data_IF_378296024849
#
_entry.id   IF_378296024849
#
_cell.length_a   1.000
_cell.length_b   1.000
_cell.length_c   1.000
_cell.angle_alpha   90.00
_cell.angle_beta   90.00
_cell.angle_gamma   90.00
#
_symmetry.space_group_name_H-M   'P 1'
#
loop_
_entity.id
_entity.type
_entity.pdbx_description
1 polymer ?
#
# COMPACT_ATOMS: atom_id res chain seq x y z
N UNK A 1 49.14 -37.05 -14.44
CA UNK A 1 49.08 -35.76 -14.47
C UNK A 1 48.32 -34.71 -15.28
N UNK A 2 47.74 -34.23 -14.77
CA UNK A 2 46.30 -32.92 -15.48
C UNK A 2 45.37 -33.38 -15.33
N UNK A 3 44.68 -32.24 -14.44
CA UNK A 3 43.41 -32.41 -13.89
C UNK A 3 42.05 -31.71 -15.02
N UNK A 4 41.04 -31.62 -14.59
CA UNK A 4 39.90 -31.67 -15.19
C UNK A 4 39.79 -30.14 -15.35
N UNK A 5 38.75 -29.47 -16.51
CA UNK A 5 38.12 -28.61 -17.43
C UNK A 5 36.48 -28.50 -16.30
N UNK A 6 36.33 -28.21 -15.52
CA UNK A 6 34.75 -27.98 -14.95
C UNK A 6 34.65 -26.90 -15.54
N UNK A 7 33.05 -27.10 -16.40
CA UNK A 7 32.61 -25.92 -17.44
C UNK A 7 31.28 -25.90 -16.28
N UNK A 8 31.51 -25.21 -14.90
CA UNK A 8 31.03 -24.65 -14.67
C UNK A 8 29.73 -23.00 -15.18
N UNK A 9 29.50 -23.20 -15.94
CA UNK A 9 28.88 -22.63 -16.66
C UNK A 9 27.65 -22.66 -15.71
N UNK A 10 27.80 -21.38 -14.58
CA UNK A 10 26.49 -20.57 -13.81
C UNK A 10 25.80 -19.57 -15.05
N UNK A 11 24.64 -20.66 -15.14
CA UNK A 11 23.32 -19.70 -15.63
C UNK A 11 23.45 -18.56 -15.59
N UNK A 12 23.39 -17.36 -16.48
CA UNK A 12 23.41 -15.87 -16.11
C UNK A 12 22.01 -16.03 -14.71
N UNK A 13 22.35 -15.06 -13.77
CA UNK A 13 21.18 -14.29 -13.12
C UNK A 13 20.06 -13.84 -13.68
N UNK A 14 19.19 -14.25 -14.02
CA UNK A 14 17.60 -13.65 -14.65
C UNK A 14 17.98 -12.46 -14.07
N UNK A 15 18.15 -11.28 -14.20
CA UNK A 15 18.03 -9.69 -13.90
C UNK A 15 16.50 -10.10 -13.70
N UNK A 16 15.91 -10.30 -11.99
CA UNK A 16 14.76 -10.17 -11.53
C UNK A 16 14.31 -8.84 -11.49
N UNK A 17 13.63 -8.08 -12.49
CA UNK A 17 12.99 -6.47 -12.58
C UNK A 17 12.19 -6.84 -11.37
N UNK A 18 12.80 -6.49 -9.87
CA UNK A 18 11.96 -6.68 -8.76
C UNK A 18 11.24 -5.25 -8.70
N UNK A 19 11.29 -4.63 -9.56
CA UNK A 19 10.66 -3.04 -9.70
C UNK A 19 9.13 -3.15 -9.07
N UNK A 20 8.19 -2.39 -8.36
CA UNK A 20 7.11 -2.85 -8.15
C UNK A 20 6.56 -1.95 -9.17
N UNK A 21 5.30 -2.81 -9.42
CA UNK A 21 4.82 -2.01 -10.17
C UNK A 21 3.05 -1.63 -9.42
N UNK A 22 2.67 -0.87 -10.37
CA UNK A 22 1.22 -0.10 -10.15
C UNK A 22 0.31 -0.47 -11.10
N UNK A 23 -0.88 -1.25 -11.21
CA UNK A 23 -1.72 -1.04 -12.49
C UNK A 23 -2.94 -0.92 -11.69
N UNK A 24 -3.58 0.22 -13.05
CA UNK A 24 -5.37 0.13 -12.34
C UNK A 24 -5.97 0.21 -13.72
N UNK A 25 -6.87 -1.12 -13.41
CA UNK A 25 -7.37 -1.57 -15.04
C UNK A 25 -8.47 -0.22 -15.50
N UNK A 26 -9.16 0.75 -14.31
CA UNK A 26 -10.06 1.65 -14.50
C UNK A 26 -9.47 2.94 -15.12
N UNK A 27 -8.18 2.74 -15.19
CA UNK A 27 -7.37 3.17 -16.62
C UNK A 27 -6.66 3.28 -17.47
N UNK A 28 -7.10 1.86 -17.66
CA UNK A 28 -6.14 0.70 -18.89
C UNK A 28 -4.40 0.97 -18.47
N UNK A 29 -4.23 1.74 -17.22
CA UNK A 29 -2.40 2.06 -17.32
C UNK A 29 -1.59 1.48 -16.20
N UNK A 30 -0.39 0.91 -16.57
CA UNK A 30 0.67 -0.15 -15.56
C UNK A 30 1.48 1.37 -15.48
N UNK A 31 2.44 1.44 -14.47
CA UNK A 31 3.50 2.57 -13.95
C UNK A 31 4.49 1.01 -13.36
N UNK A 32 5.79 1.26 -13.91
CA UNK A 32 6.79 0.64 -13.33
C UNK A 32 7.29 1.50 -12.42
N UNK A 33 7.26 1.38 -10.90
CA UNK A 33 8.31 2.05 -9.93
C UNK A 33 9.18 2.25 -9.60
N UNK A 34 10.31 1.59 -10.90
CA UNK A 34 11.54 0.93 -10.76
C UNK A 34 12.58 2.42 -10.94
N UNK A 35 12.06 3.87 -11.69
CA UNK A 35 13.23 4.71 -11.43
C UNK A 35 12.81 5.22 -10.64
N UNK A 36 12.02 5.71 -9.58
CA UNK A 36 11.83 6.10 -8.29
C UNK A 36 12.57 5.73 -6.92
N UNK A 37 12.71 4.18 -7.39
CA UNK A 37 12.94 3.24 -6.09
C UNK A 37 14.42 3.33 -5.60
N UNK A 38 15.39 3.33 -7.07
CA UNK A 38 16.85 2.65 -6.75
C UNK A 38 17.33 4.17 -6.81
N UNK A 39 17.12 4.99 -7.45
CA UNK A 39 18.10 6.53 -7.53
C UNK A 39 17.67 7.22 -6.38
N UNK A 40 16.36 7.52 -5.58
CA UNK A 40 16.37 8.62 -4.57
C UNK A 40 16.46 7.14 -3.28
N UNK A 41 16.53 6.27 -2.94
CA UNK A 41 16.27 5.86 -1.62
C UNK A 41 14.98 5.99 -0.58
N UNK A 42 14.40 6.04 -1.12
CA UNK A 42 12.85 6.70 -0.90
C UNK A 42 11.64 5.12 -0.65
N UNK A 43 11.96 4.72 0.05
CA UNK A 43 11.38 3.07 0.04
C UNK A 43 9.65 3.08 -0.14
N UNK A 44 8.86 2.32 0.40
CA UNK A 44 7.34 2.22 -0.23
C UNK A 44 6.35 3.09 0.06
N UNK A 45 7.39 4.30 0.73
CA UNK A 45 6.50 5.54 0.65
C UNK A 45 6.25 6.54 -0.60
N UNK A 46 6.82 6.16 -2.09
CA UNK A 46 6.48 6.61 -3.33
C UNK A 46 5.17 5.44 -3.97
N UNK A 47 5.54 4.51 -3.27
CA UNK A 47 3.96 3.74 -3.67
C UNK A 47 2.64 4.28 -2.86
N UNK A 48 2.98 4.63 -1.06
CA UNK A 48 1.61 5.28 -0.67
C UNK A 48 1.85 6.38 -1.68
N UNK A 49 2.08 7.49 -1.73
CA UNK A 49 2.01 8.66 -2.68
C UNK A 49 1.40 8.73 -3.63
N UNK A 50 2.39 7.65 -4.69
CA UNK A 50 1.24 7.85 -5.91
C UNK A 50 -0.24 7.20 -5.30
N UNK A 51 -0.34 6.23 -4.83
CA UNK A 51 -1.92 5.90 -4.10
C UNK A 51 -2.88 6.93 -4.22
N UNK A 52 -2.37 7.95 -3.10
CA UNK A 52 -2.93 8.75 -2.55
C UNK A 52 -3.05 9.79 -3.92
N UNK A 53 -2.14 10.48 -4.68
CA UNK A 53 -2.12 11.52 -5.50
C UNK A 53 -3.66 10.74 -6.91
N UNK A 54 -3.05 9.29 -7.13
CA UNK A 54 -4.31 8.28 -8.31
C UNK A 54 -5.54 8.90 -7.75
N UNK A 55 -5.57 8.97 -6.20
CA UNK A 55 -7.10 8.52 -5.66
C UNK A 55 -7.42 10.03 -6.03
N UNK A 56 -6.92 11.04 -5.48
CA UNK A 56 -7.17 12.53 -5.44
C UNK A 56 -7.35 13.13 -7.04
N UNK A 57 -6.83 12.66 -8.19
CA UNK A 57 -7.15 12.72 -9.69
C UNK A 57 -7.90 11.92 -10.16
N UNK A 58 -8.49 10.73 -9.84
CA UNK A 58 -8.94 9.72 -10.24
C UNK A 58 -10.28 9.49 -9.66
N UNK A 59 -10.38 9.74 -8.70
CA UNK A 59 -11.72 9.42 -7.29
C UNK A 59 -11.35 7.75 -7.20
N UNK A 60 -10.45 6.95 -7.18
CA UNK A 60 -10.31 5.39 -6.62
C UNK A 60 -9.29 5.39 -6.70
N UNK A 61 -8.55 4.03 -6.00
CA UNK A 61 -7.31 3.64 -5.74
C UNK A 61 -6.79 2.52 -6.61
N UNK A 62 -5.40 2.36 -7.05
CA UNK A 62 -4.91 1.43 -8.21
C UNK A 62 -5.18 0.16 -7.50
N UNK A 63 -5.39 -1.11 -8.57
CA UNK A 63 -6.03 -2.36 -8.17
C UNK A 63 -5.49 -2.99 -6.78
N UNK A 64 -4.10 -2.72 -7.15
CA UNK A 64 -2.97 -3.68 -6.06
C UNK A 64 -3.40 -3.13 -4.33
N UNK A 65 -4.38 -1.72 -4.28
CA UNK A 65 -4.04 -0.67 -3.53
C UNK A 65 -5.47 -1.29 -2.61
N UNK A 66 -5.36 -1.85 -1.07
CA UNK A 66 -6.86 -2.12 -1.10
C UNK A 66 -6.55 -0.72 0.71
N UNK A 67 -7.09 0.29 0.55
CA UNK A 67 -7.25 1.11 1.51
C UNK A 67 -7.79 0.33 2.81
N UNK A 68 -7.32 1.27 4.17
CA UNK A 68 -8.02 1.25 5.64
C UNK A 68 -9.28 1.98 5.36
N UNK A 69 -10.12 2.22 5.62
CA UNK A 69 -10.75 2.73 5.60
C UNK A 69 -11.34 2.86 7.00
N UNK A 70 -11.75 4.15 7.75
CA UNK A 70 -12.56 4.04 9.04
C UNK A 70 -13.72 4.79 8.94
N UNK A 71 -14.60 4.09 9.25
CA UNK A 71 -15.95 4.90 9.66
C UNK A 71 -16.63 4.87 11.02
N UNK A 72 -16.88 5.80 11.35
CA UNK A 72 -17.41 6.09 12.52
C UNK A 72 -19.11 5.87 12.12
N UNK A 73 -19.87 5.39 13.17
CA UNK A 73 -21.16 5.18 12.94
C UNK A 73 -21.95 6.29 13.16
N UNK A 74 -21.34 6.81 13.74
CA UNK A 74 -22.37 8.13 14.16
C UNK A 74 -21.86 9.72 13.49
N UNK A 75 -20.72 9.77 12.54
CA UNK A 75 -20.40 10.51 12.17
C UNK A 75 -20.59 10.39 10.29
N UNK A 76 -21.23 11.02 9.22
CA UNK A 76 -21.12 11.35 7.93
C UNK A 76 -20.35 11.31 7.66
N UNK A 77 -18.81 11.69 8.30
CA UNK A 77 -17.52 11.38 7.47
C UNK A 77 -16.86 10.07 8.45
N UNK A 78 -16.02 9.62 7.32
CA UNK A 78 -15.01 8.65 7.52
C UNK A 78 -13.71 9.24 6.61
N UNK A 79 -12.23 8.21 6.98
CA UNK A 79 -11.45 8.48 6.62
C UNK A 79 -10.85 7.65 6.11
N UNK A 80 -9.77 7.50 5.36
CA UNK A 80 -8.50 6.57 4.40
C UNK A 80 -7.80 6.33 4.60
N UNK A 81 -6.88 5.31 4.71
CA UNK A 81 -4.96 5.19 5.49
C UNK A 81 -4.76 3.92 3.99
N UNK A 82 -3.08 4.50 4.14
CA UNK A 82 -2.91 3.16 3.40
C UNK A 82 -2.19 2.33 4.33
N UNK A 83 -1.75 2.93 5.37
CA UNK A 83 -1.29 1.66 6.51
C UNK A 83 -2.65 1.58 7.85
N UNK A 84 -2.39 0.18 8.82
CA UNK A 84 -3.41 0.33 10.11
C UNK A 84 -3.40 1.22 10.48
N UNK A 85 -1.67 1.55 11.23
CA UNK A 85 -1.49 1.91 12.37
C UNK A 85 -1.74 3.67 12.51
N UNK A 86 -1.70 4.26 11.43
CA UNK A 86 -2.36 5.47 11.02
C UNK A 86 -3.90 5.98 11.22
N UNK A 87 -4.80 4.34 10.47
CA UNK A 87 -6.13 4.57 10.90
C UNK A 87 -6.29 4.46 12.26
N UNK A 88 -6.02 2.99 13.42
CA UNK A 88 -6.15 2.86 14.14
C UNK A 88 -6.09 3.57 15.28
N UNK A 89 -5.12 4.92 15.04
CA UNK A 89 -4.52 5.65 15.79
C UNK A 89 -5.89 7.24 15.66
N UNK A 90 -6.08 7.05 14.80
CA UNK A 90 -6.90 7.81 13.88
C UNK A 90 -8.65 7.56 14.90
N UNK A 91 -8.96 6.55 14.58
CA UNK A 91 -10.09 5.82 15.14
C UNK A 91 -9.89 5.84 16.71
N UNK A 92 -9.14 5.57 17.36
CA UNK A 92 -8.68 5.64 18.81
C UNK A 92 -8.97 6.83 19.61
N UNK A 93 -8.17 8.02 18.50
CA UNK A 93 -8.56 9.08 18.74
C UNK A 93 -10.06 9.93 19.19
N UNK A 94 -10.33 9.51 17.52
CA UNK A 94 -12.26 9.46 17.38
C UNK A 94 -12.95 9.26 18.60
N UNK A 95 -12.97 8.13 18.40
CA UNK A 95 -13.65 7.44 19.71
C UNK A 95 -13.26 7.89 20.97
N UNK A 96 -11.64 8.20 21.55
CA UNK A 96 -11.79 8.93 22.92
C UNK A 96 -12.53 10.58 22.60
N UNK A 97 -12.34 10.93 21.56
CA UNK A 97 -13.05 12.32 21.81
C UNK A 97 -14.45 12.87 21.41
N UNK A 98 -15.03 11.74 20.98
CA UNK A 98 -16.38 12.08 20.60
C UNK A 98 -17.41 10.63 21.45
N UNK A 99 -16.92 9.95 21.89
CA UNK A 99 -17.53 8.64 22.61
C UNK A 99 -18.33 7.99 21.60
N UNK A 100 -17.32 8.02 20.16
CA UNK A 100 -18.16 7.30 19.17
C UNK A 100 -17.28 5.97 18.66
N UNK A 101 -18.12 4.82 18.75
CA UNK A 101 -17.95 3.97 17.74
C UNK A 101 -17.43 3.46 16.62
N UNK A 102 -15.92 3.33 16.13
CA UNK A 102 -15.46 3.87 14.59
C UNK A 102 -14.94 1.82 14.53
N UNK A 103 -15.43 1.98 12.96
CA UNK A 103 -15.66 0.68 12.31
C UNK A 103 -13.91 0.97 11.23
N UNK A 104 -13.05 -0.29 11.58
CA UNK A 104 -11.83 0.08 10.54
C UNK A 104 -12.01 -1.26 9.67
N UNK A 105 -11.73 -1.02 8.58
CA UNK A 105 -12.26 -2.54 7.27
C UNK A 105 -10.91 -2.02 6.55
N UNK A 106 -10.38 -3.35 6.16
CA UNK A 106 -9.54 -3.82 5.58
C UNK A 106 -9.43 -4.85 4.58
N UNK A 107 -10.58 -4.58 3.02
CA UNK A 107 -10.38 -5.12 1.96
C UNK A 107 -11.78 -6.13 2.77
N UNK A 108 -11.62 -7.76 3.17
CA UNK A 108 -12.62 -8.43 4.14
C UNK A 108 -12.37 -8.45 5.66
N UNK A 109 -11.81 -7.97 6.23
CA UNK A 109 -10.77 -7.50 7.51
C UNK A 109 -11.52 -6.76 7.67
N UNK A 110 -12.34 -6.68 9.22
CA UNK A 110 -13.02 -5.83 10.09
C UNK A 110 -12.49 -5.21 11.13
N UNK A 111 -12.52 -4.34 11.96
CA UNK A 111 -11.97 -4.12 13.43
C UNK A 111 -13.27 -2.98 14.33
N UNK A 112 -13.30 -3.23 14.85
CA UNK A 112 -13.75 -2.14 15.76
C UNK A 112 -13.11 -1.06 17.09
N UNK A 113 -13.13 -0.36 16.58
CA UNK A 113 -13.03 0.81 18.18
C UNK A 113 -13.66 1.24 18.72
N UNK A 114 -13.44 0.68 19.92
CA UNK A 114 -14.50 1.38 21.19
C UNK A 114 -14.39 2.37 21.82
N UNK A 115 -14.97 3.61 22.62
CA UNK A 115 -14.96 4.42 23.11
C UNK A 115 -14.35 3.99 24.74
N UNK A 116 -13.33 4.59 25.04
CA UNK A 116 -13.19 4.38 26.70
C UNK A 116 -14.24 4.62 27.26
#
# INVERSE_FOLDING_TARGET
>A
MSEPNDDNETPPAADVDDTPTVRCTRCDRTWDLGYELDELSVGNQSFEQFALDHRRHTGHFPDDVTPWVATCRRCPDGDQFLSEHPARRWAETHARHTGHTVSLDYGDEQSIVEPE
#
